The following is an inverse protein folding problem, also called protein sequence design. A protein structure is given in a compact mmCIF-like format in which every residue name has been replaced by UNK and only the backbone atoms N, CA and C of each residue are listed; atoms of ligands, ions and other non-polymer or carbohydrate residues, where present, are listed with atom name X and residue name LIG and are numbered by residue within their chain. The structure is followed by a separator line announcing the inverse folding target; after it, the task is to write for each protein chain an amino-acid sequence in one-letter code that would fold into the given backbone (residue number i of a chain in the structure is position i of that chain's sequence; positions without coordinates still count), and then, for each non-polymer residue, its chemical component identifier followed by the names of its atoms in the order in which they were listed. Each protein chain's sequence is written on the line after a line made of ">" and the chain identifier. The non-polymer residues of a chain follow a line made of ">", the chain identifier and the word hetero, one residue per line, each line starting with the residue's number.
data_IF_623743991301
#
_entry.id   IF_623743991301
#
_cell.length_a   1.000
_cell.length_b   1.000
_cell.length_c   1.000
_cell.angle_alpha   90.00
_cell.angle_beta   90.00
_cell.angle_gamma   90.00
#
_symmetry.space_group_name_H-M   'P 1'
#
loop_
_entity.id
_entity.type
_entity.pdbx_description
1 polymer ?
#
# COMPACT_ATOMS: atom_id res chain seq x y z
N UNK A 1 1.07 58.11 -8.21
CA UNK A 1 1.03 57.41 -8.04
C UNK A 1 0.80 56.16 -8.30
N UNK A 2 0.73 54.95 -9.18
CA UNK A 2 0.05 53.76 -8.96
C UNK A 2 0.98 53.20 -8.37
N UNK A 3 0.79 51.93 -6.99
CA UNK A 3 2.06 51.27 -6.99
C UNK A 3 1.15 49.75 -7.63
N UNK A 4 2.32 49.11 -8.53
CA UNK A 4 2.71 48.03 -8.92
C UNK A 4 2.30 46.55 -8.30
N UNK A 5 1.39 45.95 -8.24
CA UNK A 5 0.75 44.59 -7.09
C UNK A 5 2.44 43.63 -7.92
N UNK A 6 3.15 43.14 -6.83
CA UNK A 6 3.70 42.07 -7.53
C UNK A 6 3.03 41.36 -8.34
N UNK A 7 3.65 40.60 -9.10
CA UNK A 7 3.19 39.48 -10.05
C UNK A 7 3.33 38.38 -9.38
N UNK A 8 1.89 37.52 -8.78
CA UNK A 8 2.02 36.35 -7.94
C UNK A 8 2.56 35.20 -9.33
N UNK A 9 3.86 34.62 -8.49
CA UNK A 9 4.89 33.99 -9.41
C UNK A 9 3.95 32.72 -9.52
N UNK A 10 2.88 32.12 -10.45
CA UNK A 10 2.50 31.24 -10.49
C UNK A 10 3.02 29.68 -10.01
N UNK A 11 2.89 29.08 -9.16
CA UNK A 11 3.35 27.93 -8.84
C UNK A 11 3.07 27.01 -10.06
N UNK A 12 4.01 26.50 -10.49
CA UNK A 12 3.71 25.04 -11.48
C UNK A 12 3.47 24.29 -10.94
N UNK A 13 2.04 24.05 -11.35
CA UNK A 13 0.77 23.33 -10.99
C UNK A 13 1.65 21.63 -11.34
N UNK A 14 1.97 21.06 -10.30
CA UNK A 14 2.84 19.98 -10.40
C UNK A 14 1.87 18.67 -10.25
N UNK A 15 1.43 17.94 -11.61
CA UNK A 15 0.62 16.87 -11.32
C UNK A 15 1.37 15.64 -10.28
N UNK A 16 0.37 15.29 -9.16
CA UNK A 16 1.18 14.68 -8.18
C UNK A 16 0.67 12.88 -8.14
N UNK A 17 1.77 11.95 -8.68
CA UNK A 17 1.03 10.47 -8.53
C UNK A 17 1.74 10.28 -7.60
N UNK A 18 0.66 9.00 -6.86
CA UNK A 18 1.13 7.84 -6.49
C UNK A 18 1.08 6.50 -6.71
N UNK A 19 1.88 5.85 -6.60
CA UNK A 19 1.87 4.36 -6.87
C UNK A 19 2.16 3.74 -5.89
N UNK A 20 0.87 2.87 -5.48
CA UNK A 20 0.80 1.81 -4.40
C UNK A 20 1.10 0.47 -5.04
N UNK A 21 1.33 -0.02 -4.52
CA UNK A 21 2.37 -1.50 -4.42
C UNK A 21 1.95 -2.28 -3.54
N UNK A 22 1.80 -3.42 -4.05
CA UNK A 22 1.05 -4.67 -2.84
C UNK A 22 2.69 -5.77 -3.11
N UNK A 23 3.01 -6.20 -2.08
CA UNK A 23 4.27 -6.78 -2.44
C UNK A 23 3.86 -8.18 -2.98
N UNK A 24 4.98 -8.47 -3.96
CA UNK A 24 4.60 -9.43 -4.44
C UNK A 24 4.45 -11.04 -4.03
N UNK A 25 4.97 -12.61 -4.78
CA UNK A 25 4.53 -13.48 -3.85
C UNK A 25 6.04 -13.20 -2.86
N UNK A 26 5.69 -13.92 -1.49
CA UNK A 26 6.30 -14.39 -0.38
C UNK A 26 6.02 -15.87 0.24
N UNK A 27 6.86 -15.83 0.61
CA UNK A 27 7.11 -17.28 1.45
C UNK A 27 6.17 -17.58 2.50
N UNK A 28 5.29 -17.09 2.85
CA UNK A 28 3.85 -17.32 3.96
C UNK A 28 2.64 -17.47 2.95
N UNK A 29 2.58 -17.21 1.39
CA UNK A 29 1.76 -17.78 0.19
C UNK A 29 2.30 -19.14 0.63
N UNK A 30 3.28 -19.36 -0.36
CA UNK A 30 3.76 -20.98 -0.69
C UNK A 30 3.71 -21.75 0.38
N UNK A 31 4.11 -21.42 1.96
CA UNK A 31 3.96 -22.22 2.84
C UNK A 31 2.84 -22.69 4.03
N UNK A 32 1.51 -21.71 3.21
CA UNK A 32 0.41 -21.81 3.24
C UNK A 32 0.11 -21.28 5.05
N UNK A 33 0.70 -20.25 5.65
CA UNK A 33 0.71 -19.77 6.61
C UNK A 33 0.21 -18.18 6.94
N UNK A 34 -0.35 -17.51 8.02
CA UNK A 34 -0.70 -16.41 8.35
C UNK A 34 0.14 -15.58 7.96
N UNK A 35 0.42 -14.49 7.29
CA UNK A 35 0.96 -13.45 6.74
C UNK A 35 0.69 -12.61 8.13
N UNK A 36 -0.03 -11.43 7.96
CA UNK A 36 -0.19 -10.33 9.14
C UNK A 36 1.74 -9.61 9.38
N UNK A 37 1.80 -9.90 10.53
CA UNK A 37 3.27 -9.19 10.78
C UNK A 37 4.17 -10.40 10.83
N UNK A 38 4.18 -11.46 10.56
CA UNK A 38 5.18 -12.53 10.09
C UNK A 38 5.75 -12.06 9.34
N UNK A 39 7.44 -11.99 9.40
CA UNK A 39 8.42 -11.44 8.70
C UNK A 39 9.00 -12.23 7.53
N UNK A 40 8.29 -12.69 6.51
CA UNK A 40 8.81 -13.47 5.34
C UNK A 40 9.27 -13.02 4.18
N UNK A 41 10.42 -13.55 3.95
CA UNK A 41 10.88 -13.05 2.63
C UNK A 41 9.97 -12.90 1.21
N UNK A 42 10.23 -12.26 -0.10
CA UNK A 42 10.28 -13.15 -1.13
C UNK A 42 10.84 -13.96 -1.80
N UNK A 43 9.66 -15.01 -2.26
CA UNK A 43 10.25 -16.19 -3.13
C UNK A 43 11.28 -15.76 -4.16
N UNK A 44 11.76 -16.75 -4.60
CA UNK A 44 12.47 -17.08 -6.16
C UNK A 44 11.36 -16.21 -7.18
N UNK A 45 10.32 -16.48 -7.62
CA UNK A 45 9.27 -15.88 -7.95
C UNK A 45 8.95 -13.83 -7.34
N UNK A 46 8.48 -14.40 -6.43
CA UNK A 46 8.28 -13.01 -5.76
C UNK A 46 9.57 -12.06 -6.05
N UNK A 47 10.73 -12.54 -6.14
CA UNK A 47 11.83 -11.61 -6.69
C UNK A 47 11.81 -11.31 -8.24
N UNK A 48 11.62 -12.14 -8.86
CA UNK A 48 11.15 -11.89 -10.12
C UNK A 48 9.68 -10.68 -10.20
N UNK A 49 9.41 -10.64 -9.81
CA UNK A 49 7.69 -10.41 -9.70
C UNK A 49 8.28 -8.79 -9.74
N UNK A 50 9.43 -8.60 -8.29
CA UNK A 50 9.40 -7.44 -7.77
C UNK A 50 10.59 -6.19 -8.84
N UNK A 51 10.97 -7.56 -9.83
CA UNK A 51 11.63 -6.68 -11.15
C UNK A 51 11.02 -5.72 -12.22
N UNK A 52 9.70 -7.12 -12.56
CA UNK A 52 9.06 -6.47 -12.83
C UNK A 52 8.08 -5.24 -12.69
N UNK A 53 7.59 -5.44 -11.62
CA UNK A 53 7.24 -4.22 -11.05
C UNK A 53 7.71 -2.85 -11.09
N UNK A 54 9.21 -3.41 -10.68
CA UNK A 54 10.44 -2.09 -10.83
C UNK A 54 10.33 -1.21 -12.05
N UNK A 55 10.49 -2.60 -13.51
CA UNK A 55 10.67 -2.23 -14.69
C UNK A 55 9.56 -0.90 -15.29
N UNK A 56 8.51 -1.00 -14.88
CA UNK A 56 7.27 -0.94 -15.33
C UNK A 56 7.11 0.52 -14.47
N UNK A 57 7.70 0.70 -13.42
CA UNK A 57 7.34 2.17 -12.72
C UNK A 57 8.42 2.94 -13.06
N UNK A 58 9.70 2.34 -13.31
CA UNK A 58 10.86 3.18 -13.89
C UNK A 58 10.18 3.77 -15.45
N UNK A 59 9.80 2.87 -16.48
CA UNK A 59 9.35 3.55 -17.76
C UNK A 59 8.12 4.25 -17.26
N UNK A 60 7.65 4.16 -16.59
CA UNK A 60 6.07 5.43 -16.62
C UNK A 60 6.49 6.68 -16.01
N UNK A 61 7.41 6.75 -14.94
CA UNK A 61 8.10 7.98 -14.16
C UNK A 61 9.33 8.42 -14.77
N UNK A 62 10.18 7.78 -15.71
CA UNK A 62 11.21 8.05 -16.09
C UNK A 62 12.31 9.06 -15.43
N UNK A 63 12.72 10.12 -15.54
CA UNK A 63 13.67 10.80 -14.95
C UNK A 63 12.77 11.69 -14.18
N UNK A 64 11.86 11.39 -13.62
CA UNK A 64 11.00 12.96 -12.68
C UNK A 64 11.71 12.47 -11.33
N UNK A 65 11.89 13.36 -10.42
CA UNK A 65 11.72 12.69 -8.62
C UNK A 65 10.86 12.12 -8.26
N UNK A 66 11.34 10.94 -7.33
CA UNK A 66 10.78 10.12 -6.74
C UNK A 66 11.15 10.02 -5.40
N UNK A 67 10.28 9.45 -4.85
CA UNK A 67 10.48 9.19 -3.45
C UNK A 67 9.94 7.79 -3.08
N UNK A 68 10.56 6.83 -2.41
CA UNK A 68 10.27 5.22 -2.10
C UNK A 68 9.87 4.91 -0.90
N UNK A 69 8.35 4.78 -0.53
CA UNK A 69 8.23 4.47 0.98
C UNK A 69 7.75 2.92 1.15
N UNK A 70 7.80 2.26 2.43
CA UNK A 70 7.74 0.80 2.38
C UNK A 70 7.24 0.66 3.76
N UNK A 71 6.61 -0.75 3.91
CA UNK A 71 6.74 -1.17 4.92
C UNK A 71 8.09 -1.72 5.40
N UNK A 72 8.34 -2.17 6.54
CA UNK A 72 9.70 -2.41 7.15
C UNK A 72 9.37 -3.96 7.26
N UNK A 73 8.20 -4.79 7.14
CA UNK A 73 8.05 -6.06 6.94
C UNK A 73 8.81 -6.45 5.95
N UNK A 74 9.77 -7.82 5.63
CA UNK A 74 11.07 -8.30 4.65
C UNK A 74 10.28 -8.20 3.51
N UNK A 75 9.55 -8.57 3.01
CA UNK A 75 8.55 -8.95 1.92
C UNK A 75 8.20 -7.51 0.91
N UNK A 76 8.08 -6.75 1.68
CA UNK A 76 7.75 -4.81 1.57
C UNK A 76 8.97 -4.36 0.89
N UNK A 77 9.72 -4.59 1.75
CA UNK A 77 11.09 -3.70 2.06
C UNK A 77 12.46 -4.17 1.07
N UNK A 78 12.24 -5.43 0.64
CA UNK A 78 12.51 -6.15 -0.52
C UNK A 78 12.44 -5.77 -2.24
N UNK A 79 10.88 -5.53 -1.79
CA UNK A 79 10.54 -4.71 -3.01
C UNK A 79 10.48 -3.98 -3.40
N UNK A 80 10.25 -2.96 -2.48
CA UNK A 80 10.66 -1.55 -2.51
C UNK A 80 12.40 -1.19 -2.63
N UNK A 81 13.62 -2.00 -2.43
CA UNK A 81 14.97 -1.98 -2.32
C UNK A 81 15.11 -2.10 -3.95
N UNK A 82 13.99 -2.85 -4.72
CA UNK A 82 14.19 -3.58 -6.11
C UNK A 82 13.69 -2.34 -6.74
N UNK A 83 12.66 -1.61 -6.72
CA UNK A 83 12.13 -0.46 -7.27
C UNK A 83 13.31 0.83 -7.19
N UNK A 84 13.43 1.03 -5.57
CA UNK A 84 14.66 2.06 -5.12
C UNK A 84 16.08 2.30 -6.27
N UNK A 85 16.69 0.93 -6.35
CA UNK A 85 17.88 1.09 -7.16
C UNK A 85 17.61 1.40 -8.81
N UNK A 86 16.23 0.72 -9.14
CA UNK A 86 16.16 1.80 -10.49
C UNK A 86 15.98 3.17 -10.77
N UNK A 87 16.06 4.04 -9.78
CA UNK A 87 15.81 5.37 -9.51
C UNK A 87 16.67 6.00 -8.66
N UNK A 88 17.82 5.29 -8.51
CA UNK A 88 19.17 5.53 -7.80
C UNK A 88 18.75 6.18 -5.65
N UNK A 89 17.86 6.24 -5.30
CA UNK A 89 16.90 6.99 -3.92
C UNK A 89 16.75 5.77 -3.21
N UNK A 90 16.97 5.87 -1.61
CA UNK A 90 16.89 5.27 -0.47
C UNK A 90 15.63 5.04 -0.42
N UNK A 91 15.04 4.23 0.08
CA UNK A 91 13.66 3.44 0.69
C UNK A 91 13.60 3.99 1.94
N UNK A 92 12.29 4.45 2.39
CA UNK A 92 12.07 5.34 3.54
C UNK A 92 11.13 4.37 4.23
N UNK A 93 11.77 3.54 5.25
CA UNK A 93 10.40 2.56 5.92
C UNK A 93 9.56 3.22 6.96
N UNK A 94 8.32 2.66 7.11
CA UNK A 94 7.78 2.77 7.82
C UNK A 94 7.02 1.91 8.49
N UNK A 95 7.09 1.32 9.95
CA UNK A 95 5.87 0.74 10.73
C UNK A 95 4.28 0.51 10.07
N UNK A 96 3.83 1.80 10.30
CA UNK A 96 2.53 1.99 10.52
C UNK A 96 2.22 1.41 8.66
N UNK A 97 2.94 1.74 7.90
CA UNK A 97 2.70 0.65 6.55
C UNK A 97 2.74 -0.80 6.75
N UNK A 98 2.55 -1.37 7.73
CA UNK A 98 2.68 -2.54 8.11
C UNK A 98 1.31 -3.35 7.79
N UNK A 99 0.99 -4.77 7.05
CA UNK A 99 -0.40 -5.71 7.24
C UNK A 99 -0.86 -5.55 8.77
N UNK A 100 -2.17 -5.94 8.40
CA UNK A 100 -2.97 -6.22 9.45
C UNK A 100 -2.37 -6.77 10.34
N UNK A 101 -1.78 -7.09 11.96
CA UNK A 101 -1.53 -7.93 12.47
C UNK A 101 -3.20 -9.05 12.79
N UNK A 102 -2.40 -9.94 12.65
CA UNK A 102 -3.19 -11.28 13.15
C UNK A 102 -3.19 -11.97 14.63
N UNK A 103 -1.98 -10.67 15.51
CA UNK A 103 -1.56 -11.33 16.57
C UNK A 103 -0.83 -12.64 16.60
N UNK A 104 -1.32 -13.49 17.62
CA UNK A 104 -0.95 -14.75 18.32
C UNK A 104 -0.81 -16.21 16.38
N UNK A 105 -1.92 -15.29 15.71
CA UNK A 105 -2.21 -16.11 14.65
C UNK A 105 -0.84 -15.85 13.70
N UNK A 106 0.05 -14.94 13.50
CA UNK A 106 0.82 -14.66 12.57
C UNK A 106 2.19 -15.83 12.35
N UNK A 107 2.11 -16.21 11.24
CA UNK A 107 3.23 -17.76 11.46
C UNK A 107 2.60 -18.24 11.16
N UNK A 108 1.14 -18.66 11.85
CA UNK A 108 0.17 -20.21 11.94
C UNK A 108 -0.20 -20.16 10.82
N UNK A 109 -0.28 -22.16 10.70
CA UNK A 109 -1.07 -22.36 9.69
C UNK A 109 -2.44 -21.40 9.67
N UNK A 110 -2.82 -21.57 7.93
CA UNK A 110 -3.93 -20.91 7.98
C UNK A 110 -5.13 -21.57 8.34
N UNK A 111 -5.36 -23.14 8.86
CA UNK A 111 -6.18 -23.70 9.01
C UNK A 111 -6.22 -23.54 10.68
N UNK A 112 -5.28 -22.87 11.60
CA UNK A 112 -5.22 -22.76 12.88
C UNK A 112 -6.00 -21.41 13.02
N UNK A 113 -5.97 -20.35 12.21
CA UNK A 113 -6.26 -19.19 12.19
C UNK A 113 -8.03 -19.71 12.01
N UNK A 114 -8.46 -20.15 11.17
CA UNK A 114 -9.82 -20.54 10.28
C UNK A 114 -10.59 -21.04 11.59
N UNK A 115 -9.61 -21.91 12.35
CA UNK A 115 -10.65 -22.79 13.64
C UNK A 115 -10.82 -22.06 14.65
N UNK A 116 -10.47 -20.41 14.81
CA UNK A 116 -10.54 -19.40 16.02
C UNK A 116 -11.18 -17.86 15.96
N UNK A 117 -10.69 -18.19 14.38
CA UNK A 117 -11.67 -16.68 13.95
C UNK A 117 -12.94 -16.27 14.00
N UNK A 118 -13.37 -15.90 14.90
CA UNK A 118 -14.64 -14.81 15.23
C UNK A 118 -15.31 -14.16 13.51
N UNK A 119 -15.92 -14.40 13.07
CA UNK A 119 -16.67 -13.67 12.21
C UNK A 119 -17.24 -12.44 12.19
N UNK A 120 -16.77 -11.87 11.54
CA UNK A 120 -17.20 -10.49 11.47
C UNK A 120 -18.54 -10.23 11.23
N UNK A 121 -19.20 -9.61 12.66
CA UNK A 121 -20.43 -9.38 12.55
C UNK A 121 -21.20 -8.74 10.97
N UNK A 122 -22.46 -9.04 11.12
CA UNK A 122 -23.19 -8.05 9.56
C UNK A 122 -23.66 -6.25 10.22
N UNK A 123 -24.15 -6.51 11.12
CA UNK A 123 -24.27 -5.30 11.97
C UNK A 123 -23.64 -4.89 12.91
N UNK A 124 -23.62 -3.50 13.67
CA UNK A 124 -22.76 -3.63 14.93
C UNK A 124 -21.70 -3.16 14.75
N UNK A 125 -20.82 -2.82 15.85
CA UNK A 125 -19.16 -2.53 15.78
C UNK A 125 -18.46 -3.17 14.74
N UNK A 126 -18.19 -3.26 14.09
CA UNK A 126 -17.51 -3.65 12.72
C UNK A 126 -15.68 -3.62 12.69
N UNK A 127 -15.94 -2.35 12.72
CA UNK A 127 -14.01 -1.47 12.98
C UNK A 127 -13.64 -2.18 14.14
N UNK A 128 -14.19 -2.32 15.58
CA UNK A 128 -13.80 -2.31 16.65
C UNK A 128 -13.69 -4.09 17.12
N UNK A 129 -14.31 -4.98 16.14
CA UNK A 129 -14.44 -6.15 15.92
C UNK A 129 -12.83 -6.95 15.93
N UNK A 130 -13.21 -7.87 16.94
CA UNK A 130 -11.99 -8.44 17.46
C UNK A 130 -12.44 -9.86 16.67
N UNK A 131 -11.04 -10.33 16.15
CA UNK A 131 -11.20 -11.24 14.71
C UNK A 131 -10.81 -12.87 15.58
N UNK A 132 -10.85 -13.00 16.57
CA UNK A 132 -10.35 -13.83 17.28
C UNK A 132 -9.05 -14.52 18.07
N UNK A 133 -8.44 -14.37 17.71
CA UNK A 133 -6.63 -14.73 18.21
C UNK A 133 -6.27 -13.35 19.14
N UNK A 134 -5.63 -13.67 20.21
CA UNK A 134 -5.17 -12.73 20.79
C UNK A 134 -4.21 -11.51 20.22
N UNK A 135 -3.99 -10.58 20.40
CA UNK A 135 -3.56 -9.51 20.05
C UNK A 135 -3.35 -9.22 18.47
N UNK A 136 -4.42 -9.49 17.79
CA UNK A 136 -5.04 -9.47 16.84
C UNK A 136 -5.33 -7.83 16.78
N UNK A 137 -4.79 -7.34 15.64
CA UNK A 137 -5.37 -5.30 15.44
C UNK A 137 -6.50 -5.65 14.96
N UNK A 138 -7.74 -4.98 15.61
CA UNK A 138 -9.32 -4.36 15.01
C UNK A 138 -9.05 -3.60 13.64
N UNK A 139 -9.96 -3.52 12.92
CA UNK A 139 -10.00 -2.34 11.67
C UNK A 139 -9.50 -0.83 11.86
N UNK A 140 -10.30 -0.87 12.87
CA UNK A 140 -9.76 0.75 13.74
C UNK A 140 -8.47 0.71 13.51
N UNK A 141 -7.55 -0.37 14.52
CA UNK A 141 -6.25 -0.02 14.89
C UNK A 141 -5.48 0.01 13.51
N UNK A 142 -5.41 -0.59 12.39
CA UNK A 142 -5.17 -0.63 11.23
C UNK A 142 -4.89 1.28 10.48
N UNK A 143 -6.84 1.25 10.56
CA UNK A 143 -6.83 2.25 9.77
C UNK A 143 -6.30 3.80 10.94
N UNK A 144 -6.28 3.89 12.04
CA UNK A 144 -5.80 4.45 12.79
C UNK A 144 -4.50 4.98 12.51
N UNK A 145 -3.54 3.89 11.88
CA UNK A 145 -2.24 4.09 12.06
C UNK A 145 -1.53 3.97 10.19
N UNK A 146 -2.88 4.25 9.33
CA UNK A 146 -2.78 4.67 8.38
C UNK A 146 -2.99 5.51 7.58
N UNK A 147 -3.66 6.17 7.99
CA UNK A 147 -4.20 7.47 7.59
C UNK A 147 -3.26 8.37 7.90
N UNK A 148 -2.64 8.62 9.62
CA UNK A 148 -1.46 9.77 9.59
C UNK A 148 -0.69 9.51 8.76
N UNK A 149 -0.30 7.72 8.56
CA UNK A 149 1.27 7.55 7.13
C UNK A 149 1.01 8.42 6.00
N UNK A 150 -0.08 7.74 5.35
CA UNK A 150 -0.43 8.60 3.97
C UNK A 150 -0.48 10.20 3.84
N UNK A 151 -1.46 10.61 5.16
CA UNK A 151 -0.68 11.84 5.30
C UNK A 151 0.72 12.88 5.17
N UNK A 152 1.47 12.04 6.32
CA UNK A 152 2.43 12.54 6.29
C UNK A 152 3.55 12.29 4.59
N UNK A 153 3.07 11.04 3.80
CA UNK A 153 3.63 11.02 2.78
C UNK A 153 3.69 12.01 1.70
N UNK A 154 1.81 12.32 1.92
CA UNK A 154 1.12 13.63 0.76
C UNK A 154 1.91 15.00 1.09
N UNK A 155 2.16 15.13 2.36
CA UNK A 155 3.00 16.33 2.79
C UNK A 155 4.17 17.05 2.10
N UNK A 156 5.12 15.42 1.73
CA UNK A 156 6.39 15.72 0.76
C UNK A 156 5.63 16.37 -0.61
N UNK A 157 6.37 17.68 -1.32
CA UNK A 157 6.22 18.14 -2.51
C UNK A 157 6.88 17.35 -3.46
N UNK A 158 6.55 15.97 -3.69
CA UNK A 158 7.52 15.50 -4.20
C UNK A 158 6.51 14.74 -6.06
N UNK A 159 6.59 15.21 -7.22
CA UNK A 159 5.72 14.72 -7.78
C UNK A 159 5.18 13.30 -8.41
N UNK A 160 6.45 12.14 -7.46
CA UNK A 160 6.38 10.80 -7.44
C UNK A 160 6.34 10.46 -6.47
N UNK A 161 5.63 9.52 -5.67
CA UNK A 161 5.29 8.52 -4.73
C UNK A 161 5.47 7.57 -4.59
N UNK A 162 6.24 6.51 -4.54
CA UNK A 162 5.87 5.12 -4.68
C UNK A 162 5.55 4.54 -3.03
N UNK A 163 4.56 3.68 -2.78
CA UNK A 163 4.00 2.74 -1.26
C UNK A 163 3.91 1.97 -1.36
N UNK A 164 5.23 0.65 -0.60
CA UNK A 164 5.18 -0.56 -0.95
C UNK A 164 4.39 -0.87 0.04
N UNK A 165 3.39 -1.93 0.30
CA UNK A 165 2.66 -2.10 1.22
C UNK A 165 1.92 -3.93 0.84
N UNK A 166 0.62 -3.75 1.35
CA UNK A 166 0.07 -5.45 1.72
C UNK A 166 -1.40 -5.03 1.36
N UNK A 167 -2.17 -6.17 1.32
CA UNK A 167 -3.33 -6.01 0.55
C UNK A 167 -4.06 -5.42 1.97
N UNK A 168 -4.81 -5.78 2.28
CA UNK A 168 -5.63 -5.13 3.61
C UNK A 168 -5.02 -3.41 3.69
N UNK A 169 -3.74 -3.64 4.15
CA UNK A 169 -3.28 -1.63 4.35
C UNK A 169 -3.26 -1.56 3.20
N UNK A 170 -3.29 -1.78 2.02
CA UNK A 170 -3.59 -0.84 0.64
C UNK A 170 -4.93 -0.70 0.57
N UNK A 171 -5.89 -1.18 0.86
CA UNK A 171 -7.06 -1.10 0.65
C UNK A 171 -7.55 0.02 1.69
N UNK A 172 -7.06 0.13 2.69
CA UNK A 172 -7.52 1.32 3.83
C UNK A 172 -6.65 2.61 3.20
N UNK A 173 -5.28 2.31 2.61
CA UNK A 173 -4.45 3.48 2.25
C UNK A 173 -5.66 4.33 1.02
N UNK A 174 -5.69 3.04 -0.23
CA UNK A 174 -6.67 4.05 -1.04
C UNK A 174 -8.05 4.58 -0.40
N UNK A 175 -8.99 3.90 0.60
CA UNK A 175 -9.80 4.06 1.42
C UNK A 175 -9.37 6.03 1.63
N UNK A 176 -8.21 5.70 2.69
CA UNK A 176 -7.83 6.88 2.72
C UNK A 176 -7.13 8.05 1.87
N UNK A 177 -6.97 7.80 0.73
CA UNK A 177 -6.54 8.98 -0.23
C UNK A 177 -8.11 9.48 -0.91
N UNK A 178 -9.46 8.52 -1.06
CA UNK A 178 -10.17 9.32 -1.49
C UNK A 178 -10.65 10.11 -0.65
N UNK A 179 -10.35 10.23 0.61
CA UNK A 179 -11.16 11.19 1.88
C UNK A 179 -12.44 10.39 2.42
N UNK A 180 -11.98 8.58 2.77
CA UNK A 180 -13.01 8.03 3.17
C UNK A 180 -13.38 8.54 4.64
N UNK A 181 -14.06 9.09 5.47
CA UNK A 181 -13.95 9.07 7.08
C UNK A 181 -13.86 7.73 7.46
N UNK A 182 -12.96 7.71 8.86
CA UNK A 182 -12.29 6.29 9.08
C UNK A 182 -13.71 5.36 9.72
N UNK A 183 -14.30 5.99 10.25
CA UNK A 183 -15.78 5.56 10.71
C UNK A 183 -16.62 5.04 9.55
N UNK A 184 -16.68 5.41 8.30
CA UNK A 184 -17.16 4.84 6.84
C UNK A 184 -16.55 3.38 6.03
N UNK A 185 -15.25 3.22 6.46
CA UNK A 185 -14.61 2.07 5.99
C UNK A 185 -14.68 0.68 6.52
N UNK A 186 -15.84 0.33 7.49
CA UNK A 186 -16.27 -0.82 8.09
C UNK A 186 -17.03 -1.71 6.85
N UNK A 187 -17.07 -1.20 5.54
CA UNK A 187 -17.87 -2.04 4.85
C UNK A 187 -17.24 -1.54 3.18
N UNK A 188 -16.00 -0.83 2.85
CA UNK A 188 -15.27 -1.09 2.01
C UNK A 188 -14.06 -1.71 2.12
N UNK A 189 -13.93 -2.46 0.93
CA UNK A 189 -12.57 -3.46 0.80
C UNK A 189 -12.35 -3.69 -0.38
N UNK A 190 -10.89 -3.09 -1.02
CA UNK A 190 -10.09 -3.06 -2.71
C UNK A 190 -9.62 -4.54 -2.41
N UNK A 191 -10.24 -5.35 -3.08
CA UNK A 191 -9.62 -6.48 -3.34
C UNK A 191 -7.96 -6.49 -4.13
N UNK A 192 -6.90 -7.06 -3.87
CA UNK A 192 -5.55 -6.57 -4.30
C UNK A 192 -4.69 -7.67 -4.56
N UNK A 193 -3.97 -7.78 -5.49
CA UNK A 193 -3.41 -8.96 -6.02
C UNK A 193 -2.14 -8.91 -5.48
N UNK A 194 -1.32 -9.99 -5.28
CA UNK A 194 0.28 -9.35 -5.28
C UNK A 194 0.88 -8.98 -6.28
N UNK A 195 1.93 -8.02 -5.79
CA UNK A 195 2.42 -7.31 -6.94
C UNK A 195 1.41 -6.79 -7.78
N UNK A 196 0.30 -6.36 -7.42
CA UNK A 196 -0.69 -5.49 -8.02
C UNK A 196 -0.10 -3.47 -7.58
N UNK A 197 0.03 -2.86 -8.63
CA UNK A 197 -0.29 -1.53 -8.90
C UNK A 197 -1.11 -1.09 -8.93
N UNK A 198 -1.41 -0.11 -8.09
CA UNK A 198 -2.74 1.11 -7.99
C UNK A 198 -1.98 2.24 -8.26
N UNK A 199 -2.58 3.29 -9.44
CA UNK A 199 -1.79 4.43 -9.73
C UNK A 199 -3.20 5.70 -9.01
N UNK A 200 -2.76 6.24 -8.26
CA UNK A 200 -3.16 7.15 -7.50
C UNK A 200 -2.94 9.00 -8.30
N UNK A 201 -4.04 9.84 -8.38
CA UNK A 201 -3.27 11.02 -8.73
C UNK A 201 -3.87 12.46 -8.05
N UNK A 202 -3.47 12.88 -7.68
CA UNK A 202 -4.04 14.32 -7.23
C UNK A 202 -4.20 15.48 -8.52
N UNK A 203 -5.36 15.82 -8.79
CA UNK A 203 -5.05 16.93 -9.99
C UNK A 203 -5.15 18.29 -9.31
N UNK A 204 -3.91 19.00 -9.03
CA UNK A 204 -4.61 20.18 -8.64
C UNK A 204 -5.09 21.55 -9.40
N UNK A 205 -5.55 21.57 -10.34
CA UNK A 205 -6.77 22.05 -11.39
C UNK A 205 -8.35 21.64 -10.78
N UNK A 206 -8.76 20.56 -10.51
CA UNK A 206 -9.46 20.45 -9.58
C UNK A 206 -9.85 20.23 -8.52
N UNK A 207 -8.56 19.72 -7.63
CA UNK A 207 -8.52 19.40 -6.22
C UNK A 207 -9.36 18.05 -6.22
N UNK A 208 -9.39 17.59 -7.04
CA UNK A 208 -9.78 15.94 -7.08
C UNK A 208 -8.22 14.90 -6.86
N UNK A 209 -8.74 14.37 -6.29
CA UNK A 209 -8.35 12.75 -5.62
C UNK A 209 -8.64 11.62 -7.00
N UNK A 210 -7.79 11.11 -7.52
CA UNK A 210 -8.17 10.51 -8.19
C UNK A 210 -7.41 8.87 -8.54
N UNK A 211 -8.35 7.95 -8.85
CA UNK A 211 -7.95 6.66 -9.03
C UNK A 211 -8.16 6.59 -10.42
N UNK A 212 -6.49 6.17 -11.03
CA UNK A 212 -6.20 6.36 -12.67
C UNK A 212 -6.30 5.00 -12.86
N UNK A 213 -5.86 4.28 -11.78
CA UNK A 213 -6.03 2.73 -12.29
C UNK A 213 -5.82 1.72 -10.56
N UNK A 214 -7.00 0.65 -10.69
CA UNK A 214 -6.78 -0.15 -9.79
C UNK A 214 -6.09 -1.33 -9.94
N UNK A 215 -4.87 -1.92 -8.92
CA UNK A 215 -4.86 -3.57 -9.10
C UNK A 215 -4.51 -3.85 -10.29
N UNK A 216 -3.08 -3.23 -11.01
CA UNK A 216 -2.55 -3.31 -12.49
C UNK A 216 -2.09 -4.89 -12.23
N UNK A 217 -2.35 -5.79 -12.95
CA UNK A 217 -1.26 -7.13 -12.82
C UNK A 217 -0.75 -7.48 -13.95
N UNK A 218 -1.31 -6.70 -14.90
CA UNK A 218 -0.75 -7.26 -16.28
C UNK A 218 0.98 -7.30 -16.67
N UNK A 219 1.62 -6.75 -15.83
CA UNK A 219 3.13 -6.78 -15.82
C UNK A 219 3.59 -8.03 -15.13
N UNK A 220 2.49 -8.95 -14.77
CA UNK A 220 2.93 -9.99 -14.12
C UNK A 220 3.00 -11.68 -14.87
N UNK A 221 1.89 -10.77 -16.24
CA UNK A 221 1.72 -11.73 -16.79
C UNK A 221 2.52 -12.79 -17.30
N UNK A 222 2.63 -14.20 -17.24
CA UNK A 222 3.59 -15.18 -17.24
C UNK A 222 4.72 -15.69 -16.24
N UNK A 223 4.02 -15.07 -15.75
CA UNK A 223 4.74 -15.70 -14.55
C UNK A 223 4.41 -16.06 -13.21
N UNK A 224 3.03 -16.63 -13.56
CA UNK A 224 1.84 -17.24 -12.81
C UNK A 224 0.82 -16.16 -12.09
N UNK A 225 -0.21 -16.96 -11.94
CA UNK A 225 -1.04 -15.86 -11.01
C UNK A 225 -0.69 -15.72 -9.78
N UNK A 226 -0.68 -14.09 -9.73
CA UNK A 226 -0.64 -14.01 -8.26
C UNK A 226 -1.90 -14.40 -7.17
N UNK A 227 -1.38 -14.65 -6.06
CA UNK A 227 -2.81 -14.46 -5.00
C UNK A 227 -3.09 -13.54 -4.59
N UNK A 228 -4.53 -13.37 -4.37
CA UNK A 228 -5.40 -12.16 -4.10
C UNK A 228 -4.50 -12.45 -2.39
N UNK A 229 -4.82 -10.58 -1.65
CA UNK A 229 -3.64 -10.73 -0.63
C UNK A 229 -4.82 -9.49 -0.07
#
# INVERSE_FOLDING_TARGET
>A
MRGSEPAKVGRRRVMRHIYLVTHPEAQHHVDGVVGGWHDSDLTALGRVQAERIAEVLASRIGLQPVEVYSSDLRRASQTAERIARRFVVEVQTDARLRERSNGEADGRPQAWLAERRIPLPEYGDRLGHHDGPAGAETRMELVARLYPALDDILRRPVANQIVVSHGSASSYLIAAWIGMPMTSTDRVFFPLAAGGITTLRRNDTHFSHQVVSLNETQHLQGLGEPPLV
#
